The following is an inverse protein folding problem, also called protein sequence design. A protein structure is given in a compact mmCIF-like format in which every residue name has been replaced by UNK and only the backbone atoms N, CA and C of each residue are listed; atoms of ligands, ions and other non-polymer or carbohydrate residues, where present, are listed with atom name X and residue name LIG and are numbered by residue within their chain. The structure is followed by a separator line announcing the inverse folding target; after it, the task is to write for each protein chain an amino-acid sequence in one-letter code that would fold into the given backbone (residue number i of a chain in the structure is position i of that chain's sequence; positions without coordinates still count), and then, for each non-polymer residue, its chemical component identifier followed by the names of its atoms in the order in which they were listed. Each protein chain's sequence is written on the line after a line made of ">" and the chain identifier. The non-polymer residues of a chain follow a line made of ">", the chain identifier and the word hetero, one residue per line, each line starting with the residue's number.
data_IF_711636116521
#
_entry.id   IF_711636116521
#
_cell.length_a   1.000
_cell.length_b   1.000
_cell.length_c   1.000
_cell.angle_alpha   90.00
_cell.angle_beta   90.00
_cell.angle_gamma   90.00
#
_symmetry.space_group_name_H-M   'P 1'
#
loop_
_entity.id
_entity.type
_entity.pdbx_description
1 polymer ?
#
# COMPACT_ATOMS: atom_id res chain seq x y z
N UNK A 1 -5.69 -0.61 -7.11
CA UNK A 1 -5.50 0.43 -6.86
C UNK A 1 -4.41 0.59 -7.16
N UNK A 2 -3.56 1.93 -7.10
CA UNK A 2 -1.87 1.70 -7.27
C UNK A 2 -1.73 3.18 -6.72
N UNK A 3 -0.29 3.21 -5.59
CA UNK A 3 0.14 4.38 -5.31
C UNK A 3 1.64 4.42 -5.24
N UNK A 4 2.13 5.35 -5.03
CA UNK A 4 3.83 5.17 -4.58
C UNK A 4 4.50 5.37 -3.21
N UNK A 5 4.80 4.75 -2.67
CA UNK A 5 5.51 4.89 -1.43
C UNK A 5 6.54 4.92 -1.75
N UNK A 6 7.31 6.01 -1.20
CA UNK A 6 9.00 6.63 -1.23
C UNK A 6 9.20 6.08 -2.83
N UNK A 7 10.59 5.24 -3.33
CA UNK A 7 10.62 4.96 -4.75
C UNK A 7 9.72 3.37 -5.22
N UNK A 8 9.09 3.24 -4.23
CA UNK A 8 8.43 1.72 -4.91
C UNK A 8 7.16 1.85 -5.29
N UNK A 9 6.49 1.44 -6.02
CA UNK A 9 5.44 1.07 -6.93
C UNK A 9 4.15 0.29 -5.66
N UNK A 10 3.34 0.37 -5.07
CA UNK A 10 2.53 -0.44 -4.60
C UNK A 10 1.27 -0.96 -5.10
N UNK A 11 0.72 -1.54 -5.06
CA UNK A 11 -0.62 -2.00 -5.58
C UNK A 11 -1.35 -2.29 -4.91
N UNK A 12 -3.14 -2.46 -4.55
CA UNK A 12 -3.24 -3.22 -4.24
C UNK A 12 -4.63 -3.86 -4.74
N UNK A 13 -5.42 -4.94 -4.16
CA UNK A 13 -6.55 -5.80 -4.56
C UNK A 13 -7.43 -5.58 -3.96
N UNK A 14 -8.85 -6.46 -4.37
CA UNK A 14 -9.61 -6.81 -3.74
C UNK A 14 -9.84 -7.54 -2.41
N UNK A 15 -8.29 -8.15 -2.41
CA UNK A 15 -8.47 -8.97 -0.57
C UNK A 15 -6.82 -7.94 0.06
N UNK A 16 -7.04 -6.80 -0.43
CA UNK A 16 -6.09 -6.30 0.90
C UNK A 16 -6.81 -5.55 1.39
N UNK A 17 -6.11 -6.12 3.28
CA UNK A 17 -6.87 -5.54 4.22
C UNK A 17 -6.76 -3.72 4.92
N UNK A 18 -7.23 -3.32 5.37
CA UNK A 18 -6.64 -1.89 5.39
C UNK A 18 -6.97 -1.41 6.40
N UNK A 19 -6.26 -1.01 7.53
CA UNK A 19 -6.32 -1.53 9.16
C UNK A 19 -6.41 0.54 9.27
N UNK A 20 -7.35 1.35 9.99
CA UNK A 20 -7.17 2.17 10.19
C UNK A 20 -7.08 3.54 9.13
N UNK A 21 -6.82 3.37 7.96
CA UNK A 21 -6.94 3.74 6.77
C UNK A 21 -7.53 3.37 5.66
N UNK A 22 -8.48 3.91 4.80
CA UNK A 22 -8.87 4.02 3.67
C UNK A 22 -8.47 4.67 2.26
N UNK A 23 -8.41 3.32 1.30
CA UNK A 23 -8.14 3.92 0.11
C UNK A 23 -8.35 5.33 -0.32
N UNK A 24 -9.72 6.08 0.56
CA UNK A 24 -9.74 6.97 0.41
C UNK A 24 -9.14 8.54 1.44
N UNK A 25 -9.00 7.76 2.54
CA UNK A 25 -7.45 8.88 3.07
C UNK A 25 -5.83 8.69 2.94
N UNK A 26 -5.89 7.96 1.65
CA UNK A 26 -4.36 7.80 1.73
C UNK A 26 -4.10 9.07 0.64
N UNK A 27 -3.12 9.76 1.30
CA UNK A 27 -2.78 11.30 0.93
C UNK A 27 -1.11 11.49 0.72
N UNK A 28 -0.46 11.92 -0.09
CA UNK A 28 0.65 12.50 -0.53
C UNK A 28 0.94 12.85 0.88
N UNK A 29 2.27 12.15 1.31
CA UNK A 29 3.34 12.65 2.56
C UNK A 29 2.49 11.72 3.57
N UNK A 30 1.34 10.81 3.39
CA UNK A 30 1.24 10.28 4.78
C UNK A 30 2.12 8.60 4.98
N UNK A 31 2.62 8.80 6.18
CA UNK A 31 3.13 7.90 6.70
C UNK A 31 2.07 6.52 6.97
N UNK A 32 2.97 5.28 6.25
CA UNK A 32 1.64 4.03 6.45
C UNK A 32 2.47 2.95 6.34
N UNK A 33 2.70 1.87 7.27
CA UNK A 33 3.17 0.90 6.75
C UNK A 33 2.07 -0.06 6.07
N UNK A 34 3.09 -0.65 4.92
CA UNK A 34 2.70 -1.96 3.87
C UNK A 34 3.20 -2.90 4.10
N UNK A 35 1.99 -4.18 4.82
CA UNK A 35 2.57 -5.10 4.29
C UNK A 35 2.28 -6.34 3.46
N UNK A 36 3.75 -6.85 2.73
CA UNK A 36 2.52 -7.91 1.35
C UNK A 36 4.47 -8.23 0.91
N UNK A 37 4.15 -8.66 -0.60
CA UNK A 37 5.14 -9.76 -1.31
C UNK A 37 5.58 -8.58 -2.18
N UNK A 38 6.58 -8.29 -2.38
CA UNK A 38 7.67 -7.57 -3.26
C UNK A 38 7.86 -8.86 -5.03
N UNK A 39 7.14 -8.18 -5.86
CA UNK A 39 7.26 -8.82 -6.78
C UNK A 39 8.52 -8.80 -7.98
N UNK A 40 8.52 -9.63 -9.04
CA UNK A 40 10.05 -9.67 -10.12
C UNK A 40 9.64 -8.57 -10.73
N UNK A 41 8.96 -7.69 -11.10
CA UNK A 41 9.15 -6.24 -11.02
C UNK A 41 9.32 -5.12 -10.46
N UNK A 42 9.85 -5.40 -9.24
CA UNK A 42 9.81 -4.46 -8.25
C UNK A 42 8.98 -3.64 -7.33
N UNK A 43 7.63 -4.17 -8.01
CA UNK A 43 5.95 -4.10 -7.49
C UNK A 43 6.23 -4.49 -6.01
N UNK A 44 5.30 -3.94 -5.36
CA UNK A 44 4.41 -4.36 -4.42
C UNK A 44 3.20 -4.83 -4.36
N UNK A 45 3.32 -6.18 -4.20
CA UNK A 45 1.22 -6.50 -3.70
C UNK A 45 0.57 -6.35 -2.16
N UNK A 46 0.41 -5.30 -2.04
CA UNK A 46 0.12 -5.02 -0.71
C UNK A 46 -1.02 -5.95 -0.59
N UNK A 47 -0.58 -6.84 0.80
CA UNK A 47 -1.89 -7.69 1.72
C UNK A 47 -2.19 -7.09 2.71
N UNK A 48 -2.03 -6.05 3.55
CA UNK A 48 -2.39 -5.27 4.37
C UNK A 48 -1.45 -3.59 4.39
N UNK A 49 -2.54 -2.91 4.51
CA UNK A 49 -2.19 -1.30 5.23
C UNK A 49 -2.75 -0.62 5.98
N UNK A 50 -1.60 -0.01 7.00
CA UNK A 50 -2.30 0.35 7.95
C UNK A 50 -0.91 1.89 8.38
N UNK A 51 -2.00 2.76 9.38
CA UNK A 51 -1.52 4.26 9.79
C UNK A 51 -0.80 3.53 10.79
N UNK A 52 0.25 4.35 10.92
CA UNK A 52 1.17 4.39 12.28
C UNK A 52 0.59 6.13 12.67
#
# INVERSE_FOLDING_TARGET
>A
MTFRLRDRTVFTTAATRYDDVSCATLRNNMEVEVQGMLMSDGTVRADEIEQD
#
